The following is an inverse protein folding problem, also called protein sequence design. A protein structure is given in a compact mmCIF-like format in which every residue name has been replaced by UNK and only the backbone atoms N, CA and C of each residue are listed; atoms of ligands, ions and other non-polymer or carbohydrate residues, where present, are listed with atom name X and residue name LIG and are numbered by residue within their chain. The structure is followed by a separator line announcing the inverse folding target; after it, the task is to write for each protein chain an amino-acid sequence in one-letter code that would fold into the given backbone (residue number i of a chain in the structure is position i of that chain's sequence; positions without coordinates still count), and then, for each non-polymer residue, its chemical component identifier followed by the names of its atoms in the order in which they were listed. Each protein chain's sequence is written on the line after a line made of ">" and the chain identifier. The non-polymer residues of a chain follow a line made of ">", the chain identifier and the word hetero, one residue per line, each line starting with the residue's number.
data_IF_376769597560
#
_entry.id   IF_376769597560
#
_cell.length_a   1.000
_cell.length_b   1.000
_cell.length_c   1.000
_cell.angle_alpha   90.00
_cell.angle_beta   90.00
_cell.angle_gamma   90.00
#
_symmetry.space_group_name_H-M   'P 1'
#
loop_
_entity.id
_entity.type
_entity.pdbx_description
1 polymer ?
#
# COMPACT_ATOMS: atom_id res chain seq x y z
N UNK A 1 0.81 -11.42 -12.57
CA UNK A 1 1.99 -12.15 -12.48
C UNK A 1 3.17 -11.38 -12.55
N UNK A 2 3.23 -9.69 -13.28
CA UNK A 2 4.76 -9.37 -13.53
C UNK A 2 5.59 -8.91 -12.75
N UNK A 3 4.77 -8.59 -10.93
CA UNK A 3 5.16 -8.02 -9.77
C UNK A 3 6.57 -9.15 -9.00
N UNK A 4 5.96 -10.54 -9.34
CA UNK A 4 6.97 -11.21 -9.08
C UNK A 4 8.18 -11.82 -9.77
N UNK A 5 7.85 -11.70 -10.95
CA UNK A 5 9.03 -11.98 -12.28
C UNK A 5 10.40 -10.54 -11.97
N UNK A 6 9.81 -9.13 -11.15
CA UNK A 6 10.72 -8.29 -11.38
C UNK A 6 11.43 -7.92 -9.25
N UNK A 7 10.93 -9.31 -8.70
CA UNK A 7 11.25 -9.22 -7.67
C UNK A 7 12.77 -9.60 -7.62
N UNK A 8 13.48 -9.07 -7.16
CA UNK A 8 15.21 -9.57 -7.10
C UNK A 8 15.41 -9.90 -5.33
N UNK A 9 15.32 -11.48 -5.12
CA UNK A 9 15.38 -11.82 -3.80
C UNK A 9 16.73 -11.46 -3.42
N UNK A 10 17.74 -11.17 -3.96
CA UNK A 10 19.18 -10.34 -3.22
C UNK A 10 19.14 -9.20 -2.92
N UNK A 11 17.38 -8.52 -2.71
CA UNK A 11 17.09 -6.97 -2.10
C UNK A 11 16.72 -7.46 -0.74
N UNK A 12 16.03 -8.08 -0.86
CA UNK A 12 15.58 -8.66 0.30
C UNK A 12 16.10 -8.63 2.28
N UNK A 13 17.42 -8.73 2.15
CA UNK A 13 18.07 -8.51 3.20
C UNK A 13 18.36 -7.42 4.20
N UNK A 14 18.34 -6.32 2.48
CA UNK A 14 18.70 -4.86 2.61
C UNK A 14 17.58 -4.34 3.35
N UNK A 15 16.58 -4.54 2.54
CA UNK A 15 14.91 -4.32 2.70
C UNK A 15 14.17 -4.54 3.88
N UNK A 16 15.16 -5.27 5.37
CA UNK A 16 14.34 -5.24 6.33
C UNK A 16 13.85 -3.93 7.23
N UNK A 17 15.21 -3.07 7.17
CA UNK A 17 14.48 -1.69 7.85
C UNK A 17 13.90 -1.04 6.40
N UNK A 18 13.79 -0.94 5.76
CA UNK A 18 13.43 -0.04 4.53
C UNK A 18 11.86 -0.10 4.72
N UNK A 19 11.60 -1.76 4.58
CA UNK A 19 10.36 -2.29 4.05
C UNK A 19 9.48 -1.94 5.84
N UNK A 20 10.02 -1.79 7.13
CA UNK A 20 9.25 -2.00 8.01
C UNK A 20 9.16 -0.29 7.72
N UNK A 21 9.87 0.70 7.72
CA UNK A 21 9.91 2.24 7.85
C UNK A 21 8.66 2.77 6.98
N UNK A 22 8.94 1.71 5.31
CA UNK A 22 7.47 2.24 4.41
C UNK A 22 6.44 1.94 5.25
N UNK A 23 6.50 0.81 5.94
CA UNK A 23 5.24 -0.16 6.20
C UNK A 23 4.37 1.01 7.05
N UNK A 24 5.58 1.32 8.03
CA UNK A 24 4.83 2.37 9.18
C UNK A 24 4.78 3.85 8.60
N UNK A 25 5.10 4.24 7.46
CA UNK A 25 5.09 5.63 6.86
C UNK A 25 3.51 5.49 6.04
N UNK A 26 3.65 4.30 5.36
CA UNK A 26 2.45 4.64 4.30
C UNK A 26 1.18 3.65 5.48
N UNK A 27 1.23 2.86 6.10
CA UNK A 27 -0.15 2.82 7.18
C UNK A 27 -0.55 4.05 7.48
N UNK A 28 0.46 4.55 8.36
CA UNK A 28 0.02 6.10 9.21
C UNK A 28 -0.52 7.22 8.06
N UNK A 29 0.01 7.40 6.90
CA UNK A 29 0.18 8.42 6.03
C UNK A 29 -1.86 8.17 5.49
N UNK A 30 -1.41 7.00 5.28
CA UNK A 30 -2.85 6.69 4.45
C UNK A 30 -4.08 6.35 5.64
N UNK A 31 -3.64 5.87 6.74
CA UNK A 31 -4.66 6.02 8.12
C UNK A 31 -5.26 7.82 8.12
N UNK A 32 -4.31 8.15 8.30
CA UNK A 32 -4.21 9.36 8.46
C UNK A 32 -4.96 10.18 8.28
N UNK A 33 -4.04 10.29 6.74
CA UNK A 33 -4.33 11.37 5.32
C UNK A 33 -6.27 11.03 4.75
N UNK A 34 -6.61 9.39 5.24
CA UNK A 34 -8.05 9.28 5.01
C UNK A 34 -8.88 9.81 6.21
N UNK A 35 -8.64 9.54 7.29
CA UNK A 35 -9.26 9.76 8.22
C UNK A 35 -9.20 11.77 8.64
N UNK A 36 -8.38 12.60 8.27
CA UNK A 36 -8.18 13.80 7.98
C UNK A 36 -9.14 14.17 6.47
N UNK A 37 -8.93 13.78 5.18
CA UNK A 37 -9.65 13.93 4.19
C UNK A 37 -10.81 13.80 4.29
N UNK A 38 -11.67 12.71 5.40
CA UNK A 38 -12.94 12.48 5.79
C UNK A 38 -13.14 13.45 6.66
N UNK A 39 -12.66 14.25 7.81
CA UNK A 39 -12.54 15.21 8.27
C UNK A 39 -13.17 16.24 7.47
N UNK A 40 -12.23 17.19 6.93
CA UNK A 40 -12.20 18.02 6.13
C UNK A 40 -13.57 18.16 5.15
N UNK A 41 -13.86 16.95 3.90
CA UNK A 41 -14.77 17.05 3.93
C UNK A 41 -16.32 16.55 4.26
N UNK A 42 -16.35 16.64 5.66
CA UNK A 42 -17.81 16.41 6.61
C UNK A 42 -18.21 14.83 6.39
N UNK A 43 -17.51 13.94 5.88
CA UNK A 43 -18.19 13.20 6.01
C UNK A 43 -18.37 12.33 7.34
N UNK A 44 -19.81 11.51 7.36
CA UNK A 44 -19.83 10.37 8.39
C UNK A 44 -18.69 10.20 9.61
N UNK A 45 -19.12 10.11 10.52
CA UNK A 45 -18.14 9.92 11.71
C UNK A 45 -17.57 8.23 11.50
N UNK A 46 -18.47 7.35 10.97
CA UNK A 46 -18.33 6.16 10.25
C UNK A 46 -16.94 6.27 9.52
N UNK A 47 -16.87 6.86 8.74
CA UNK A 47 -15.98 7.45 7.53
C UNK A 47 -14.48 7.47 7.72
N UNK A 48 -15.12 8.85 8.67
CA UNK A 48 -13.93 9.17 9.50
C UNK A 48 -12.82 8.16 10.23
N UNK A 49 -13.22 7.14 10.84
CA UNK A 49 -12.65 6.33 12.20
C UNK A 49 -12.35 5.00 10.92
N UNK A 50 -13.43 4.80 10.25
CA UNK A 50 -12.53 3.25 9.79
C UNK A 50 -12.57 3.17 8.53
N UNK A 51 -12.47 4.35 7.07
CA UNK A 51 -12.31 4.67 6.41
C UNK A 51 -10.89 3.95 5.33
N UNK A 52 -9.77 4.27 6.61
CA UNK A 52 -8.44 4.61 6.29
C UNK A 52 -7.66 2.61 6.84
N UNK A 53 -8.46 2.11 7.41
CA UNK A 53 -8.33 0.64 7.94
C UNK A 53 -9.35 0.19 6.78
N UNK A 54 -10.03 0.41 6.32
CA UNK A 54 -11.04 -0.09 4.73
C UNK A 54 -10.18 -0.26 3.34
N UNK A 55 -9.31 0.62 3.16
CA UNK A 55 -8.16 0.62 2.30
C UNK A 55 -7.20 0.79 2.51
N UNK A 56 -6.74 -0.65 3.23
CA UNK A 56 -5.39 -0.63 3.53
C UNK A 56 -5.12 -1.63 2.24
N UNK A 57 -6.23 -2.61 1.90
CA UNK A 57 -5.63 -2.98 1.08
C UNK A 57 -5.35 -3.00 -0.69
N UNK A 58 -5.08 -2.34 -0.92
CA UNK A 58 -4.26 -1.20 -2.11
C UNK A 58 -3.10 -2.19 -3.01
N UNK A 59 -3.55 -3.27 -3.92
CA UNK A 59 -2.33 -3.90 -4.17
C UNK A 59 -2.36 -2.98 -5.70
N UNK A 60 -3.08 -3.11 -6.53
CA UNK A 60 -3.49 -2.65 -7.74
C UNK A 60 -3.08 -1.60 -8.16
N UNK A 61 -3.35 -0.11 -7.48
CA UNK A 61 -2.30 0.98 -7.22
C UNK A 61 -0.64 0.93 -7.39
N UNK A 62 -0.66 0.16 -6.12
CA UNK A 62 0.79 0.04 -5.44
C UNK A 62 1.78 -0.57 -7.11
N UNK A 63 1.32 -1.62 -7.29
CA UNK A 63 1.86 -2.07 -8.47
C UNK A 63 1.75 -1.73 -9.35
N UNK A 64 1.00 -1.15 -10.27
CA UNK A 64 0.70 -0.44 -11.05
C UNK A 64 1.78 0.98 -11.41
N UNK A 65 2.01 1.67 -10.18
CA UNK A 65 2.53 3.02 -9.90
C UNK A 65 4.42 2.54 -9.77
N UNK A 66 4.49 1.20 -9.37
CA UNK A 66 5.91 0.57 -9.41
C UNK A 66 6.12 0.22 -11.04
N UNK A 67 5.32 -0.06 -11.52
CA UNK A 67 5.61 -0.14 -12.99
C UNK A 67 6.00 1.20 -13.72
N UNK A 68 4.94 1.91 -13.36
CA UNK A 68 5.88 3.54 -14.22
C UNK A 68 7.42 3.87 -13.90
N UNK A 69 7.32 4.04 -12.16
CA UNK A 69 8.32 4.02 -11.68
C UNK A 69 9.72 3.41 -12.89
N UNK A 70 9.49 1.88 -13.54
CA UNK A 70 10.37 1.64 -14.05
C UNK A 70 10.32 1.99 -15.48
N UNK A 71 9.41 2.36 -16.14
CA UNK A 71 9.52 2.81 -17.27
C UNK A 71 10.25 4.20 -17.83
N UNK A 72 9.95 5.42 -16.55
CA UNK A 72 10.81 6.64 -15.87
C UNK A 72 11.53 6.46 -15.95
N UNK A 73 12.37 5.40 -15.35
CA UNK A 73 13.31 5.92 -14.89
C UNK A 73 14.78 4.77 -15.41
N UNK A 74 14.01 4.06 -16.30
CA UNK A 74 14.98 3.26 -17.35
C UNK A 74 15.58 4.07 -18.56
N UNK A 75 15.27 5.16 -18.63
CA UNK A 75 15.70 6.24 -19.10
C UNK A 75 17.14 6.73 -18.75
N UNK A 76 16.85 6.52 -17.54
CA UNK A 76 18.32 7.24 -16.41
C UNK A 76 19.43 6.66 -16.76
N UNK A 77 19.37 5.67 -17.29
CA UNK A 77 20.76 4.93 -17.02
C UNK A 77 20.92 3.85 -16.24
N UNK A 78 22.19 2.90 -16.12
CA UNK A 78 22.23 1.97 -15.36
C UNK A 78 21.96 2.50 -13.90
N UNK A 79 22.12 3.72 -13.02
CA UNK A 79 21.75 4.20 -12.13
C UNK A 79 20.25 4.01 -11.34
N UNK A 80 19.66 4.40 -12.65
CA UNK A 80 17.65 4.44 -12.49
C UNK A 80 17.32 3.18 -12.72
N UNK A 81 17.94 2.10 -13.28
CA UNK A 81 17.79 0.15 -13.66
C UNK A 81 18.17 -0.06 -11.95
N UNK A 82 19.11 0.41 -11.33
CA UNK A 82 19.23 0.06 -10.10
C UNK A 82 18.00 0.63 -9.37
N UNK A 83 17.99 1.57 -9.06
CA UNK A 83 16.87 2.16 -8.78
C UNK A 83 15.10 1.56 -8.47
N UNK A 84 14.76 1.69 -9.68
CA UNK A 84 13.49 1.60 -10.30
C UNK A 84 13.79 -0.49 -9.92
N UNK A 85 14.57 -0.97 -9.93
CA UNK A 85 14.57 -2.52 -9.05
C UNK A 85 14.00 -2.60 -7.63
N UNK A 86 14.96 -1.62 -6.68
CA UNK A 86 14.78 -1.57 -5.49
C UNK A 86 13.18 -1.37 -4.90
N UNK A 87 12.68 0.15 -6.30
CA UNK A 87 11.60 0.29 -5.71
C UNK A 87 10.67 -0.54 -6.20
N UNK A 88 10.43 -1.16 -6.89
CA UNK A 88 9.73 -2.33 -7.34
C UNK A 88 9.28 -3.49 -6.62
N UNK A 89 10.92 -3.83 -6.04
CA UNK A 89 11.12 -4.84 -5.11
C UNK A 89 10.30 -4.70 -4.10
N UNK A 90 10.68 -3.49 -3.55
CA UNK A 90 10.04 -3.36 -2.37
C UNK A 90 8.61 -2.90 -2.20
N UNK A 91 8.18 -2.40 -3.30
CA UNK A 91 6.28 -2.25 -3.55
C UNK A 91 5.64 -3.41 -3.41
N UNK A 92 6.49 -4.40 -3.86
CA UNK A 92 5.93 -6.03 -4.38
C UNK A 92 6.23 -6.98 -3.00
N UNK A 93 7.32 -6.89 -2.50
CA UNK A 93 7.17 -7.09 -1.47
C UNK A 93 6.65 -6.90 0.07
N UNK A 94 6.19 -5.66 0.27
CA UNK A 94 4.98 -4.83 1.33
C UNK A 94 3.54 -4.60 0.68
N UNK A 95 3.44 -5.04 -0.33
CA UNK A 95 2.19 -5.46 -1.10
C UNK A 95 1.78 -7.05 -0.85
N UNK A 96 2.59 -8.08 -0.15
CA UNK A 96 2.17 -9.39 0.07
C UNK A 96 1.72 -8.73 1.34
N UNK A 97 2.62 -8.04 2.12
CA UNK A 97 2.27 -7.85 3.11
C UNK A 97 0.71 -7.42 3.83
N UNK A 98 0.83 -6.34 2.94
CA UNK A 98 -0.59 -5.63 2.31
C UNK A 98 -1.59 -6.69 2.58
N UNK A 99 -1.85 -7.61 1.67
CA UNK A 99 -2.87 -8.60 1.07
C UNK A 99 -3.25 -9.12 2.18
N UNK A 100 -2.29 -9.80 2.73
CA UNK A 100 -2.20 -10.64 4.34
C UNK A 100 -3.14 -9.54 5.02
N UNK A 101 -3.08 -8.59 5.54
CA UNK A 101 -3.34 -8.17 6.85
C UNK A 101 -4.51 -6.74 6.12
N UNK A 102 -4.80 -6.62 4.75
CA UNK A 102 -5.86 -5.50 4.13
C UNK A 102 -7.20 -6.40 4.62
N UNK A 103 -7.50 -7.87 4.05
CA UNK A 103 -8.68 -8.33 4.14
C UNK A 103 -8.97 -8.17 5.66
N UNK A 104 -8.12 -8.72 6.71
CA UNK A 104 -8.41 -8.66 8.13
C UNK A 104 -8.87 -7.06 8.61
N UNK A 105 -8.43 -5.83 8.31
CA UNK A 105 -8.45 -4.78 8.91
C UNK A 105 -9.23 -4.30 7.80
N UNK A 106 -9.83 -4.72 6.80
CA UNK A 106 -11.28 -4.31 5.93
C UNK A 106 -12.78 -5.13 6.66
N UNK A 107 -12.10 -6.12 7.26
CA UNK A 107 -13.29 -6.61 7.81
C UNK A 107 -13.28 -6.07 9.11
N UNK A 108 -12.41 -5.84 9.97
CA UNK A 108 -12.58 -4.92 11.63
C UNK A 108 -13.60 -3.52 11.20
N UNK A 109 -12.61 -2.82 10.01
CA UNK A 109 -13.24 -1.64 9.49
C UNK A 109 -14.98 -1.86 8.96
N UNK A 110 -15.23 -2.81 8.54
CA UNK A 110 -17.01 -3.02 7.96
C UNK A 110 -18.01 -3.47 9.25
N UNK A 111 -17.17 -4.35 10.65
CA UNK A 111 -17.57 -4.36 11.77
C UNK A 111 -18.13 -3.58 12.24
N UNK A 112 -16.74 -2.74 12.77
CA UNK A 112 -16.80 -1.47 13.77
C UNK A 112 -17.99 -0.34 12.90
N UNK A 113 -17.95 -0.46 11.98
CA UNK A 113 -18.99 0.51 11.05
C UNK A 113 -20.26 0.22 11.32
N UNK A 114 -20.20 -0.98 11.71
CA UNK A 114 -22.09 -1.29 11.33
C UNK A 114 -22.58 -1.23 10.26
N UNK A 115 -21.76 -1.61 9.38
CA UNK A 115 -22.68 -2.35 7.95
C UNK A 115 -22.93 -3.59 7.30
N UNK A 116 -22.11 -4.46 8.63
CA UNK A 116 -22.83 -5.50 8.26
C UNK A 116 -23.56 -6.53 8.42
N UNK A 117 -24.75 -6.79 7.60
CA UNK A 117 -25.91 -6.87 7.19
C UNK A 117 -26.80 -5.90 6.92
N UNK A 118 -26.52 -4.57 6.37
CA UNK A 118 -27.03 -3.38 6.13
C UNK A 118 -26.83 -3.22 4.33
N UNK A 119 -26.43 -4.35 3.74
CA UNK A 119 -26.49 -4.19 2.45
C UNK A 119 -28.10 -4.11 1.54
N UNK A 120 -28.37 -2.97 1.09
CA UNK A 120 -29.68 -3.18 0.32
C UNK A 120 -29.12 -4.02 -0.85
#
# INVERSE_FOLDING_TARGET
>A
MLAGAHLNVRFLPQMGLLGIVYILSRTTGLIGGASFGAFVSNSPSVLKKYLGLGILSQAGVAIGLSLLVVREFSSYGKMGEQLSSIIVTTIAATTIFFEILGPITTKIAITKAGEIGKGE
#
